data_IF_789567078543
#
_entry.id   IF_789567078543
#
_cell.length_a   1.000
_cell.length_b   1.000
_cell.length_c   1.000
_cell.angle_alpha   90.00
_cell.angle_beta   90.00
_cell.angle_gamma   90.00
#
_symmetry.space_group_name_H-M   'P 1'
#
loop_
_entity.id
_entity.type
_entity.pdbx_description
1 polymer ?
#
# COMPACT_ATOMS: atom_id res chain seq x y z
N UNK A 1 -41.78 -10.73 -17.02
CA UNK A 1 -41.15 -10.77 -15.79
C UNK A 1 -40.10 -9.99 -15.27
N UNK A 2 -40.42 -9.09 -15.02
CA UNK A 2 -39.21 -7.97 -14.73
C UNK A 2 -37.85 -8.66 -13.73
N UNK A 3 -36.95 -8.91 -14.02
CA UNK A 3 -35.85 -9.10 -12.81
C UNK A 3 -34.99 -7.93 -12.78
N UNK A 4 -35.92 -6.74 -11.89
CA UNK A 4 -35.42 -5.51 -11.57
C UNK A 4 -33.63 -5.95 -10.86
N UNK A 5 -32.70 -5.49 -11.94
CA UNK A 5 -31.61 -5.22 -11.26
C UNK A 5 -31.73 -4.70 -10.27
N UNK A 6 -31.12 -5.02 -8.30
CA UNK A 6 -31.73 -3.01 -7.80
C UNK A 6 -30.83 -2.26 -8.33
N UNK A 7 -31.31 -0.92 -8.45
CA UNK A 7 -30.53 0.06 -8.43
C UNK A 7 -29.37 0.14 -6.85
N UNK A 8 -28.20 0.33 -7.39
CA UNK A 8 -27.08 0.12 -6.29
C UNK A 8 -27.35 1.56 -5.56
N UNK A 9 -27.39 1.45 -4.36
CA UNK A 9 -27.89 2.85 -3.40
C UNK A 9 -26.30 3.60 -4.14
N UNK A 10 -27.21 5.00 -3.59
CA UNK A 10 -26.09 5.99 -4.34
C UNK A 10 -25.20 6.34 -3.21
N UNK A 11 -25.19 5.25 -2.34
CA UNK A 11 -24.38 4.91 -0.81
C UNK A 11 -22.83 4.19 -1.34
N UNK A 12 -23.58 3.57 -2.06
CA UNK A 12 -22.18 2.72 -3.32
C UNK A 12 -21.56 3.41 -3.70
N UNK A 13 -21.51 4.08 -4.20
CA UNK A 13 -20.54 5.22 -5.02
C UNK A 13 -19.79 5.89 -4.61
N UNK A 14 -20.15 6.69 -2.57
CA UNK A 14 -19.24 7.30 -1.86
C UNK A 14 -18.47 6.42 -1.04
N UNK A 15 -19.21 5.33 -1.01
CA UNK A 15 -18.23 3.81 -0.20
C UNK A 15 -16.72 3.97 -0.64
N UNK A 16 -16.45 3.69 -2.07
CA UNK A 16 -15.44 3.16 -3.20
C UNK A 16 -14.75 4.82 -3.41
N UNK A 17 -14.71 5.70 -2.60
CA UNK A 17 -14.49 7.44 -3.08
C UNK A 17 -13.57 7.84 -2.17
N UNK A 18 -13.75 7.68 -0.75
CA UNK A 18 -13.49 8.37 0.36
C UNK A 18 -12.05 7.51 1.23
N UNK A 19 -12.31 6.29 1.18
CA UNK A 19 -10.90 5.79 2.25
C UNK A 19 -10.21 4.98 1.32
N UNK A 20 -9.58 4.83 0.74
CA UNK A 20 -8.71 3.93 0.17
C UNK A 20 -7.75 3.47 1.47
N UNK A 21 -7.90 2.35 1.74
CA UNK A 21 -6.59 1.59 2.78
C UNK A 21 -5.79 0.78 1.98
N UNK A 22 -4.21 1.20 2.08
CA UNK A 22 -3.85 -0.12 1.77
C UNK A 22 -2.98 -0.98 2.85
N UNK A 23 -3.00 -1.84 2.48
CA UNK A 23 -2.79 -2.86 3.72
C UNK A 23 -1.46 -3.34 3.23
N UNK A 24 -0.27 -2.96 3.93
CA UNK A 24 0.87 -3.63 4.13
C UNK A 24 1.26 -5.30 4.89
N UNK A 25 1.90 -6.20 4.36
CA UNK A 25 2.14 -7.51 5.32
C UNK A 25 3.56 -8.20 4.74
N UNK A 26 4.26 -8.95 5.64
CA UNK A 26 4.83 -10.09 4.93
C UNK A 26 4.76 -11.54 5.15
N UNK A 27 4.93 -11.61 3.64
CA UNK A 27 4.60 -13.56 3.30
C UNK A 27 5.95 -13.66 3.77
N UNK A 28 6.01 -14.79 4.76
CA UNK A 28 7.24 -15.81 4.85
C UNK A 28 7.59 -16.61 3.92
N UNK A 29 8.84 -16.86 3.87
CA UNK A 29 9.16 -17.46 1.88
C UNK A 29 9.34 -18.82 1.63
N UNK A 30 8.08 -19.74 2.40
CA UNK A 30 7.13 -20.71 2.72
C UNK A 30 6.21 -20.52 1.34
N UNK A 31 5.19 -19.90 1.06
CA UNK A 31 4.40 -18.99 0.55
C UNK A 31 4.64 -18.52 -0.27
N UNK A 32 5.33 -18.83 -1.09
CA UNK A 32 5.70 -17.95 -2.33
C UNK A 32 5.23 -18.47 -3.75
N UNK A 33 4.14 -19.31 -3.35
CA UNK A 33 3.44 -19.04 -5.18
C UNK A 33 1.81 -19.16 -5.01
N UNK A 34 1.92 -17.36 -5.56
CA UNK A 34 0.00 -16.88 -5.83
C UNK A 34 0.03 -15.65 -4.60
N UNK A 35 0.51 -14.60 -5.18
CA UNK A 35 -0.16 -13.02 -4.46
C UNK A 35 0.94 -12.18 -5.57
N UNK A 36 1.78 -12.05 -6.24
CA UNK A 36 2.14 -10.80 -7.43
C UNK A 36 1.34 -10.84 -8.52
N UNK A 37 0.37 -12.00 -8.08
CA UNK A 37 -0.43 -11.48 -9.78
C UNK A 37 -2.42 -11.64 -9.55
N UNK A 38 -2.41 -11.65 -8.06
CA UNK A 38 -3.91 -11.86 -7.68
C UNK A 38 -4.60 -10.12 -7.75
N UNK A 39 -3.71 -9.51 -7.77
CA UNK A 39 -4.14 -7.72 -7.92
C UNK A 39 -4.87 -7.15 -9.43
N UNK A 40 -4.54 -8.25 -10.25
CA UNK A 40 -5.19 -8.21 -11.63
C UNK A 40 -5.35 -9.63 -12.45
N UNK A 41 -5.22 -10.60 -11.45
CA UNK A 41 -6.20 -11.97 -12.23
C UNK A 41 -7.75 -12.24 -10.93
N UNK A 42 -8.34 -11.53 -10.69
CA UNK A 42 -9.44 -11.49 -9.97
C UNK A 42 -10.42 -10.24 -10.63
N UNK A 43 -10.38 -10.85 -12.08
CA UNK A 43 -10.96 -9.83 -13.20
C UNK A 43 -11.73 -10.66 -13.68
N UNK A 44 -12.09 -11.96 -13.98
CA UNK A 44 -12.31 -13.35 -14.46
C UNK A 44 -13.53 -13.77 -14.17
N UNK A 45 -13.91 -13.37 -12.97
CA UNK A 45 -14.81 -14.42 -12.39
C UNK A 45 -15.67 -13.21 -11.65
N UNK A 46 -16.12 -11.64 -12.32
CA UNK A 46 -17.22 -11.32 -11.35
C UNK A 46 -17.76 -11.42 -9.89
N UNK A 47 -16.81 -11.46 -9.18
CA UNK A 47 -16.67 -11.69 -7.96
C UNK A 47 -16.23 -9.70 -7.49
N UNK A 48 -17.17 -9.01 -7.17
CA UNK A 48 -16.24 -7.57 -7.11
C UNK A 48 -15.55 -8.05 -5.51
N UNK A 49 -14.02 -8.24 -5.44
CA UNK A 49 -13.10 -8.64 -4.52
C UNK A 49 -13.52 -7.00 -3.54
N UNK A 50 -14.09 -7.11 -2.86
CA UNK A 50 -14.25 -5.92 -1.69
C UNK A 50 -12.33 -5.79 -0.31
N UNK A 51 -11.83 -6.75 -0.71
CA UNK A 51 -10.59 -6.38 -0.38
C UNK A 51 -9.59 -5.28 -0.76
N UNK A 52 -9.11 -4.85 0.65
CA UNK A 52 -8.19 -3.28 -0.09
C UNK A 52 -6.96 -4.05 -0.48
N UNK A 53 -6.33 -2.94 -1.53
CA UNK A 53 -5.38 -3.29 -2.18
C UNK A 53 -4.00 -3.79 -1.01
N UNK A 54 -3.40 -5.09 -1.45
CA UNK A 54 -2.54 -5.67 -0.29
C UNK A 54 -1.13 -5.27 -0.85
N UNK A 55 0.17 -5.11 -0.57
CA UNK A 55 1.43 -5.47 -0.34
C UNK A 55 2.25 -6.18 0.35
N UNK A 56 3.02 -7.23 -0.11
CA UNK A 56 3.45 -8.21 0.47
C UNK A 56 4.92 -7.86 0.10
N UNK A 57 5.53 -7.83 1.49
CA UNK A 57 7.13 -7.78 1.76
C UNK A 57 7.65 -9.35 1.23
N UNK A 58 8.81 -9.84 1.43
CA UNK A 58 9.82 -10.88 1.17
C UNK A 58 10.30 -11.36 2.74
N UNK A 59 10.30 -10.14 3.71
CA UNK A 59 10.51 -10.42 5.38
C UNK A 59 10.60 -9.11 5.68
N UNK A 60 10.57 -9.47 7.20
CA UNK A 60 10.31 -8.08 8.63
C UNK A 60 11.68 -7.27 8.02
N UNK A 61 13.15 -7.56 7.88
CA UNK A 61 13.94 -6.48 7.53
C UNK A 61 13.76 -5.72 5.52
N UNK A 62 12.87 -5.99 4.93
CA UNK A 62 12.55 -6.02 3.98
C UNK A 62 11.71 -4.64 3.88
N UNK A 63 10.50 -5.19 5.29
CA UNK A 63 9.82 -4.31 5.02
C UNK A 63 10.41 -2.91 5.79
N UNK A 64 11.14 -3.05 6.80
CA UNK A 64 11.45 -2.49 7.74
C UNK A 64 12.67 -1.52 7.49
N UNK A 65 13.27 -1.90 6.27
CA UNK A 65 14.52 -0.86 5.75
C UNK A 65 13.76 -0.19 4.46
N UNK A 66 12.06 -0.50 4.04
CA UNK A 66 11.79 0.34 3.21
C UNK A 66 10.73 1.41 3.81
N UNK A 67 9.94 0.96 4.49
CA UNK A 67 8.68 1.75 5.06
C UNK A 67 9.66 2.40 6.93
N UNK A 68 10.76 2.99 6.43
CA UNK A 68 11.41 3.19 7.54
C UNK A 68 10.25 4.33 7.93
N UNK A 69 10.62 5.03 9.15
CA UNK A 69 9.87 6.03 9.77
C UNK A 69 9.74 7.62 9.45
N UNK A 70 11.38 7.34 8.77
CA UNK A 70 11.17 9.14 7.76
C UNK A 70 11.11 8.74 6.13
N UNK A 71 10.57 7.48 5.80
CA UNK A 71 9.74 7.59 4.75
C UNK A 71 8.10 7.23 5.27
N UNK A 72 7.59 7.11 6.21
CA UNK A 72 6.43 7.48 6.72
C UNK A 72 5.63 9.03 6.94
N UNK A 73 6.98 9.28 7.02
CA UNK A 73 6.80 10.86 7.41
C UNK A 73 6.84 11.71 6.13
N UNK A 74 7.66 11.02 4.83
CA UNK A 74 7.18 11.49 3.50
C UNK A 74 6.33 11.29 2.85
N UNK A 75 5.17 10.24 3.00
CA UNK A 75 4.40 9.93 2.48
C UNK A 75 3.04 10.43 3.09
N UNK A 76 3.10 10.60 4.49
CA UNK A 76 2.30 11.78 5.28
C UNK A 76 2.33 13.37 4.64
N UNK A 77 3.30 13.61 4.46
CA UNK A 77 3.58 14.82 4.00
C UNK A 77 2.95 14.89 2.46
N UNK A 78 3.14 14.02 1.47
CA UNK A 78 2.96 14.29 0.35
C UNK A 78 1.92 14.38 0.70
N UNK A 79 1.02 13.36 1.30
CA UNK A 79 -0.85 13.22 1.49
C UNK A 79 -1.54 14.64 2.20
N UNK A 80 -1.09 15.61 3.25
CA UNK A 80 -0.76 16.73 4.43
C UNK A 80 -0.97 17.55 2.82
N UNK A 81 0.74 17.94 2.12
CA UNK A 81 0.23 19.72 1.66
C UNK A 81 0.21 18.94 -0.17
N UNK A 82 0.18 17.84 -0.50
CA UNK A 82 0.06 17.32 -1.90
C UNK A 82 0.97 18.15 -2.99
N UNK A 83 2.11 18.04 -2.68
CA UNK A 83 3.34 18.88 -3.10
C UNK A 83 3.51 18.73 -4.70
N UNK A 84 3.53 19.44 -5.84
CA UNK A 84 3.33 19.67 -7.18
C UNK A 84 4.47 19.10 -7.95
N UNK A 85 5.80 19.06 -7.02
CA UNK A 85 7.07 18.16 -7.60
C UNK A 85 7.74 17.39 -6.63
N UNK A 86 8.65 16.91 -7.03
CA UNK A 86 9.89 16.07 -5.97
C UNK A 86 10.42 17.44 -5.63
N UNK A 87 10.78 18.39 -6.16
CA UNK A 87 11.71 19.20 -5.56
C UNK A 87 10.93 20.08 -4.04
N UNK A 88 9.49 20.23 -4.67
CA UNK A 88 8.93 20.83 -3.65
C UNK A 88 8.78 19.99 -2.44
N UNK A 89 8.52 18.45 -2.29
CA UNK A 89 8.26 17.18 -1.64
C UNK A 89 9.65 17.70 -0.74
N UNK A 90 10.79 17.61 -1.64
CA UNK A 90 11.87 17.77 -0.88
C UNK A 90 11.89 18.83 0.73
N UNK A 91 11.27 19.89 0.13
CA UNK A 91 11.88 21.24 0.80
C UNK A 91 10.44 20.84 1.78
N UNK A 92 9.27 20.57 1.54
CA UNK A 92 8.39 20.14 2.55
C UNK A 92 8.83 19.28 3.80
N UNK A 93 9.84 18.38 3.41
CA UNK A 93 10.41 17.46 4.20
C UNK A 93 11.70 18.05 4.99
N UNK A 94 12.53 18.88 4.48
CA UNK A 94 13.75 19.97 4.76
C UNK A 94 14.51 19.10 4.58
N UNK A 95 14.81 18.08 3.36
CA UNK A 95 15.56 17.03 2.90
C UNK A 95 16.17 17.25 1.72
N UNK A 96 17.25 16.53 1.59
CA UNK A 96 17.84 16.99 0.27
C UNK A 96 17.14 16.01 -0.80
N UNK A 97 16.74 16.99 -2.18
CA UNK A 97 16.50 16.27 -3.45
C UNK A 97 16.26 14.79 -3.78
N UNK A 98 18.11 15.11 -3.67
CA UNK A 98 18.64 13.53 -4.21
C UNK A 98 18.12 12.34 -3.60
N UNK A 99 17.83 12.10 -2.04
CA UNK A 99 17.30 10.88 -1.14
C UNK A 99 16.25 11.39 -1.56
N UNK A 100 15.33 12.07 -1.52
CA UNK A 100 13.67 12.08 -1.62
C UNK A 100 13.36 11.56 -3.23
N UNK A 101 14.59 11.81 -4.14
CA UNK A 101 14.02 11.57 -5.33
C UNK A 101 14.23 9.87 -5.32
N UNK A 102 14.67 9.10 -4.99
CA UNK A 102 15.46 7.91 -4.23
C UNK A 102 14.36 6.98 -3.67
N UNK A 103 13.67 7.58 -2.57
CA UNK A 103 12.92 7.48 -1.87
C UNK A 103 11.30 7.65 -2.31
N UNK A 104 10.95 8.18 -3.39
CA UNK A 104 9.78 8.19 -4.24
C UNK A 104 9.76 7.39 -5.18
N UNK A 105 11.07 7.14 -5.93
CA UNK A 105 10.75 6.27 -6.72
C UNK A 105 10.92 4.76 -6.61
N UNK A 106 11.32 4.65 -5.35
CA UNK A 106 11.19 3.06 -4.20
C UNK A 106 9.71 3.22 -4.74
N UNK A 107 9.01 3.47 -3.79
CA UNK A 107 8.13 3.64 -3.39
C UNK A 107 7.04 3.63 -4.73
N UNK A 108 7.40 4.36 -5.93
CA UNK A 108 6.70 4.31 -6.91
C UNK A 108 6.85 2.85 -7.52
N UNK A 109 7.87 2.62 -7.49
CA UNK A 109 8.20 0.55 -7.57
C UNK A 109 7.62 0.17 -6.90
N UNK A 110 6.90 0.05 -5.82
CA UNK A 110 6.32 -0.73 -5.26
C UNK A 110 4.70 -0.31 -5.09
N UNK A 111 4.29 0.20 -5.59
CA UNK A 111 2.78 1.00 -6.00
C UNK A 111 2.13 2.13 -5.02
N UNK A 112 3.46 2.00 -4.15
CA UNK A 112 2.76 2.61 -2.91
C UNK A 112 2.48 4.23 -3.60
N UNK A 113 3.25 4.85 -4.49
CA UNK A 113 3.15 6.15 -4.95
C UNK A 113 3.01 5.95 -6.23
N UNK A 114 2.22 7.22 -6.86
CA UNK A 114 2.64 7.25 -8.82
C UNK A 114 2.96 8.65 -9.03
N UNK A 115 3.52 8.89 -9.88
CA UNK A 115 4.16 10.14 -10.60
C UNK A 115 2.81 10.38 -11.88
N UNK A 116 2.41 11.75 -11.63
CA UNK A 116 1.43 12.41 -12.42
C UNK A 116 2.21 13.34 -12.50
N UNK A 117 2.36 13.31 -14.60
CA UNK A 117 3.05 14.58 -15.37
C UNK A 117 2.16 15.68 -15.32
N UNK A 118 2.60 17.22 -14.50
CA UNK A 118 2.25 17.79 -14.83
C UNK A 118 3.43 18.91 -15.39
N UNK A 119 3.26 19.02 -17.13
CA UNK A 119 3.86 19.73 -17.56
C UNK A 119 5.05 18.94 -17.59
N UNK A 120 6.26 19.61 -17.34
CA UNK A 120 7.83 19.29 -16.91
C UNK A 120 7.96 18.31 -15.67
N UNK A 121 7.25 18.60 -14.67
CA UNK A 121 7.20 18.24 -13.55
C UNK A 121 6.44 16.93 -12.75
N UNK A 122 7.23 16.29 -12.36
CA UNK A 122 6.84 14.85 -11.57
C UNK A 122 6.04 15.30 -10.07
N UNK A 123 4.85 15.20 -10.31
CA UNK A 123 4.25 15.57 -8.82
C UNK A 123 4.14 13.89 -8.06
N UNK A 124 4.08 13.88 -6.71
CA UNK A 124 3.87 12.29 -6.94
C UNK A 124 2.47 12.44 -6.04
N UNK A 125 2.43 11.50 -6.20
CA UNK A 125 0.95 11.20 -5.09
C UNK A 125 0.61 9.83 -4.79
N UNK A 126 0.06 10.04 -3.58
CA UNK A 126 -0.21 8.51 -2.64
C UNK A 126 -1.85 8.38 -3.14
N UNK A 127 -2.19 7.31 -3.42
CA UNK A 127 -3.97 6.79 -3.92
C UNK A 127 -4.42 6.62 -2.49
N UNK A 128 -3.67 5.96 -1.36
CA UNK A 128 -4.50 5.35 -0.17
C UNK A 128 -4.64 6.36 1.09
N UNK A 129 -5.88 6.88 1.72
CA UNK A 129 -5.29 7.49 3.18
C UNK A 129 -5.33 6.99 4.25
N UNK A 130 -5.40 5.76 4.29
CA UNK A 130 -5.08 4.97 5.37
C UNK A 130 -3.74 3.80 4.96
N UNK A 131 -2.83 3.86 5.54
CA UNK A 131 -1.56 2.62 5.61
C UNK A 131 -1.88 1.54 6.96
N UNK A 132 -2.54 0.41 6.43
CA UNK A 132 -2.50 -0.65 7.52
C UNK A 132 -1.06 -1.59 7.11
N UNK A 133 -0.25 -1.42 8.24
CA UNK A 133 0.88 -2.33 8.36
C UNK A 133 0.55 -3.73 9.31
N UNK A 134 0.30 -4.72 8.62
CA UNK A 134 -0.08 -5.63 9.31
C UNK A 134 0.88 -7.29 9.60
N UNK A 135 1.25 -7.28 10.53
CA UNK A 135 2.41 -8.69 10.89
C UNK A 135 1.87 -9.45 11.48
N UNK A 136 1.26 -11.26 10.96
CA UNK A 136 1.18 -12.00 11.45
C UNK A 136 2.13 -12.70 12.29
N UNK A 137 1.89 -12.88 13.69
CA UNK A 137 2.60 -13.42 14.05
C UNK A 137 1.80 -15.27 14.55
N UNK A 138 2.76 -16.06 14.14
CA UNK A 138 2.48 -17.55 14.11
C UNK A 138 2.08 -18.02 15.34
N UNK A 139 0.99 -18.53 16.02
CA UNK A 139 1.17 -18.87 16.99
C UNK A 139 1.41 -20.20 17.67
N UNK A 140 2.43 -20.63 16.52
CA UNK A 140 2.53 -22.48 16.36
C UNK A 140 4.30 -22.06 15.98
N UNK A 141 4.87 -21.84 16.58
CA UNK A 141 6.07 -22.26 17.14
C UNK A 141 6.46 -22.44 18.14
N UNK A 142 5.29 -22.06 19.31
CA UNK A 142 5.63 -23.23 20.54
C UNK A 142 6.17 -24.43 20.82
N UNK A 143 7.54 -24.49 20.62
CA UNK A 143 8.10 -25.88 21.12
C UNK A 143 7.86 -26.62 22.34
N UNK A 144 7.35 -27.62 22.26
CA UNK A 144 6.82 -28.37 23.36
C UNK A 144 7.92 -28.77 24.40
N UNK A 145 7.58 -27.56 24.75
CA UNK A 145 8.82 -27.73 26.20
C UNK A 145 7.81 -28.83 27.37
N UNK A 146 8.07 -30.01 27.13
CA UNK A 146 8.14 -30.90 27.81
C UNK A 146 8.94 -30.88 29.05
N UNK A 147 8.25 -30.15 30.56
CA UNK A 147 8.77 -29.97 31.43
C UNK A 147 8.19 -31.62 31.79
N UNK A 148 9.30 -32.43 32.16
CA UNK A 148 8.67 -33.56 33.31
C UNK A 148 9.12 -33.57 34.28
N UNK A 149 8.21 -34.13 35.49
CA UNK A 149 8.71 -34.20 36.69
C UNK A 149 10.02 -34.24 37.56
#
# INVERSE_FOLDING_TARGET
MNDTTPPLHPMEREQLRAESTLVVTVKSSGEFHDDVTDGIEALERGDAVDSPPTLSFTSYDDLMATLTPRVLDLIEAIRQQEPSSINETARVVDRDVKNVHEELSRLAQLGIIFFEEDGQKKRPVVWFDELVITLPFDPEAGGTATVAP
#
